data_IF_509376195617
#
_entry.id   IF_509376195617
#
_cell.length_a   1.000
_cell.length_b   1.000
_cell.length_c   1.000
_cell.angle_alpha   90.00
_cell.angle_beta   90.00
_cell.angle_gamma   90.00
#
_symmetry.space_group_name_H-M   'P 1'
#
loop_
_entity.id
_entity.type
_entity.pdbx_description
1 polymer ?
#
# COMPACT_ATOMS: atom_id res chain seq x y z
N UNK A 1 -51.25 17.76 -8.62
CA UNK A 1 -50.41 17.79 -7.65
C UNK A 1 -50.54 16.50 -7.68
N UNK A 2 -50.24 15.41 -8.45
CA UNK A 2 -50.16 14.16 -8.48
C UNK A 2 -48.61 14.32 -9.56
N UNK A 3 -47.19 13.71 -8.83
CA UNK A 3 -45.79 12.94 -9.21
C UNK A 3 -44.76 13.04 -8.51
N UNK A 4 -45.18 12.93 -6.96
CA UNK A 4 -43.89 12.98 -6.28
C UNK A 4 -43.64 11.65 -5.77
N UNK A 5 -45.30 10.77 -5.98
CA UNK A 5 -44.91 9.71 -5.12
C UNK A 5 -44.30 8.61 -5.98
N UNK A 6 -44.56 8.33 -7.52
CA UNK A 6 -44.12 7.83 -8.66
C UNK A 6 -42.27 7.85 -8.61
N UNK A 7 -41.83 8.97 -8.33
CA UNK A 7 -40.23 9.24 -8.14
C UNK A 7 -39.48 8.47 -6.86
N UNK A 8 -40.15 8.07 -6.25
CA UNK A 8 -39.54 7.37 -4.72
C UNK A 8 -39.83 6.02 -5.04
N UNK A 9 -41.02 5.98 -5.74
CA UNK A 9 -40.73 4.23 -5.79
C UNK A 9 -39.93 3.75 -7.11
N UNK A 10 -39.49 4.66 -8.04
CA UNK A 10 -38.51 4.13 -8.92
C UNK A 10 -37.02 4.33 -8.62
N UNK A 11 -36.98 5.39 -7.57
CA UNK A 11 -35.17 5.06 -6.70
C UNK A 11 -35.35 4.04 -5.96
N UNK A 12 -36.54 3.60 -5.09
CA UNK A 12 -36.14 2.21 -4.32
C UNK A 12 -36.35 1.58 -5.37
N UNK A 13 -36.90 1.31 -6.27
CA UNK A 13 -36.63 0.01 -7.38
C UNK A 13 -35.41 -0.67 -8.14
N UNK A 14 -34.91 0.74 -8.65
CA UNK A 14 -33.98 0.72 -9.21
C UNK A 14 -32.75 0.76 -8.11
N UNK A 15 -32.58 0.82 -7.06
CA UNK A 15 -31.57 0.22 -5.86
C UNK A 15 -31.91 -1.30 -5.30
N UNK A 16 -33.20 -1.23 -5.29
CA UNK A 16 -32.89 -3.00 -4.84
C UNK A 16 -32.83 -3.78 -6.18
N UNK A 17 -33.70 -3.68 -7.75
CA UNK A 17 -33.38 -4.05 -8.88
C UNK A 17 -31.64 -4.31 -8.69
N UNK A 18 -30.75 -3.44 -8.42
CA UNK A 18 -29.37 -3.43 -8.96
C UNK A 18 -28.51 -3.98 -7.66
N UNK A 19 -29.44 -4.38 -7.04
CA UNK A 19 -28.94 -5.72 -5.80
C UNK A 19 -29.25 -6.67 -6.25
N UNK A 20 -30.30 -7.37 -7.06
CA UNK A 20 -31.11 -8.29 -7.29
C UNK A 20 -30.05 -9.03 -8.81
N UNK A 21 -30.27 -7.65 -8.86
CA UNK A 21 -28.90 -8.00 -10.57
C UNK A 21 -27.72 -8.39 -9.55
N UNK A 22 -26.83 -7.97 -9.02
CA UNK A 22 -25.67 -8.28 -8.25
C UNK A 22 -25.87 -9.98 -7.41
N UNK A 23 -27.14 -10.07 -6.56
CA UNK A 23 -27.40 -11.52 -6.29
C UNK A 23 -27.10 -12.41 -7.29
N UNK A 24 -27.97 -11.80 -8.53
CA UNK A 24 -28.36 -12.74 -9.65
C UNK A 24 -26.62 -13.52 -10.50
N UNK A 25 -25.86 -12.42 -10.34
CA UNK A 25 -25.26 -12.58 -11.18
C UNK A 25 -23.93 -13.16 -10.61
N UNK A 26 -23.89 -12.95 -8.82
CA UNK A 26 -23.70 -14.14 -8.17
C UNK A 26 -23.87 -15.51 -7.55
N UNK A 27 -25.38 -15.90 -7.93
CA UNK A 27 -25.75 -16.82 -8.16
C UNK A 27 -25.80 -17.64 -9.40
N UNK A 28 -25.25 -16.78 -10.62
CA UNK A 28 -25.32 -17.39 -11.73
C UNK A 28 -23.77 -17.47 -12.17
N UNK A 29 -22.74 -16.90 -11.61
CA UNK A 29 -21.56 -17.30 -11.29
C UNK A 29 -21.55 -18.36 -10.70
N UNK A 30 -21.87 -18.66 -9.61
CA UNK A 30 -21.72 -20.35 -8.81
C UNK A 30 -22.10 -21.27 -9.53
N UNK A 31 -23.25 -21.05 -9.89
CA UNK A 31 -23.99 -22.28 -10.93
C UNK A 31 -22.97 -22.32 -12.12
N UNK A 32 -22.57 -21.75 -12.66
CA UNK A 32 -21.74 -21.87 -13.92
C UNK A 32 -20.17 -22.40 -13.41
N UNK A 33 -19.97 -21.95 -12.06
CA UNK A 33 -18.79 -22.75 -11.68
C UNK A 33 -19.14 -24.25 -11.13
N UNK A 34 -20.40 -24.46 -10.30
CA UNK A 34 -20.68 -25.64 -10.10
C UNK A 34 -21.25 -26.68 -11.23
N UNK A 35 -21.49 -26.20 -12.64
CA UNK A 35 -21.41 -26.90 -13.95
C UNK A 35 -20.00 -27.41 -14.32
N UNK A 36 -19.09 -26.81 -14.25
CA UNK A 36 -18.18 -26.61 -14.93
C UNK A 36 -17.52 -27.72 -13.73
N UNK A 37 -17.58 -27.89 -12.75
CA UNK A 37 -17.10 -28.49 -11.56
C UNK A 37 -17.42 -29.84 -11.84
N UNK A 38 -18.82 -29.94 -12.33
CA UNK A 38 -19.52 -31.45 -12.61
C UNK A 38 -19.25 -32.25 -13.76
N UNK A 39 -18.29 -30.97 -15.27
CA UNK A 39 -17.60 -31.59 -15.99
C UNK A 39 -15.98 -32.09 -15.50
N UNK A 40 -15.46 -30.96 -15.06
CA UNK A 40 -14.38 -31.50 -14.68
C UNK A 40 -14.20 -32.85 -13.48
N UNK A 41 -15.11 -32.96 -12.17
CA UNK A 41 -14.88 -33.99 -12.00
C UNK A 41 -15.56 -34.98 -12.63
N UNK A 42 -16.21 -35.78 -13.81
CA UNK A 42 -16.27 -36.42 -14.36
C UNK A 42 -14.84 -37.74 -14.25
N UNK A 43 -13.64 -36.84 -14.70
CA UNK A 43 -12.34 -37.70 -14.49
C UNK A 43 -11.90 -38.06 -13.43
N UNK A 44 -11.78 -38.82 -12.72
CA UNK A 44 -11.81 -39.96 -11.71
C UNK A 44 -9.77 -39.96 -11.08
N UNK A 45 -9.03 -39.43 -12.17
CA UNK A 45 -7.51 -39.59 -12.50
C UNK A 45 -6.94 -38.41 -11.55
N UNK A 46 -7.16 -37.43 -10.66
CA UNK A 46 -6.41 -36.50 -10.22
C UNK A 46 -6.83 -35.88 -8.91
N UNK A 47 -5.76 -36.77 -8.06
CA UNK A 47 -5.28 -36.21 -6.69
C UNK A 47 -4.53 -35.40 -6.60
N UNK A 48 -3.82 -35.19 -7.59
CA UNK A 48 -2.78 -34.11 -7.44
C UNK A 48 -3.37 -32.46 -7.66
N UNK A 49 -4.38 -32.30 -8.93
CA UNK A 49 -4.56 -31.11 -9.59
C UNK A 49 -5.42 -30.49 -8.98
N UNK A 50 -6.59 -31.24 -7.89
CA UNK A 50 -7.11 -30.78 -6.85
C UNK A 50 -6.59 -29.57 -5.83
N UNK A 51 -5.09 -29.80 -5.51
CA UNK A 51 -5.08 -28.80 -4.64
C UNK A 51 -4.96 -27.15 -5.62
N UNK A 52 -4.67 -27.00 -6.89
CA UNK A 52 -4.15 -25.66 -7.60
C UNK A 52 -5.52 -25.27 -7.44
N UNK A 53 -6.84 -25.93 -7.61
CA UNK A 53 -8.25 -25.89 -8.11
C UNK A 53 -8.55 -25.44 -6.81
N UNK A 54 -8.53 -26.05 -5.69
CA UNK A 54 -8.64 -25.40 -4.53
C UNK A 54 -8.29 -23.70 -4.14
N UNK A 55 -6.94 -23.75 -4.66
CA UNK A 55 -6.52 -22.86 -4.06
C UNK A 55 -6.52 -21.76 -5.08
N UNK A 56 -6.80 -21.67 -6.58
CA UNK A 56 -7.46 -21.28 -7.33
C UNK A 56 -8.34 -20.30 -7.00
N UNK A 57 -9.49 -21.42 -6.30
CA UNK A 57 -11.35 -20.85 -6.18
C UNK A 57 -10.54 -20.03 -4.72
N UNK A 58 -9.71 -20.09 -4.07
CA UNK A 58 -9.34 -19.29 -2.24
C UNK A 58 -8.80 -18.52 -3.42
N UNK A 59 -7.77 -18.03 -3.97
CA UNK A 59 -7.43 -16.90 -4.52
C UNK A 59 -8.35 -16.13 -5.22
N UNK A 60 -9.65 -16.69 -6.22
CA UNK A 60 -10.55 -16.41 -6.61
C UNK A 60 -11.16 -16.02 -5.81
N UNK A 61 -12.06 -16.36 -4.46
CA UNK A 61 -13.01 -15.87 -3.66
C UNK A 61 -12.29 -14.55 -3.16
N UNK A 62 -10.60 -14.85 -2.39
CA UNK A 62 -10.34 -13.53 -1.91
C UNK A 62 -10.08 -12.19 -2.45
N UNK A 63 -10.03 -12.70 -3.87
CA UNK A 63 -9.62 -11.57 -5.33
C UNK A 63 -11.10 -10.99 -5.41
N UNK A 64 -11.98 -11.84 -5.45
CA UNK A 64 -13.69 -10.91 -5.77
C UNK A 64 -13.74 -10.28 -4.14
N UNK A 65 -13.45 -10.76 -2.83
CA UNK A 65 -14.15 -10.43 -1.60
C UNK A 65 -13.51 -9.46 -1.46
N UNK A 66 -11.86 -9.05 -1.77
CA UNK A 66 -10.87 -7.69 -1.64
C UNK A 66 -11.75 -6.94 -2.55
N UNK A 67 -11.57 -7.03 -4.01
CA UNK A 67 -12.25 -6.09 -4.73
C UNK A 67 -14.14 -5.48 -4.26
N UNK A 68 -14.31 -6.13 -3.54
CA UNK A 68 -15.82 -5.48 -3.01
C UNK A 68 -15.30 -5.18 -2.22
N UNK A 69 -14.58 -5.31 -1.09
CA UNK A 69 -14.12 -4.18 0.17
C UNK A 69 -13.62 -2.86 -0.97
N UNK A 70 -12.36 -3.02 -1.33
CA UNK A 70 -12.05 -1.87 -2.38
C UNK A 70 -12.93 -0.48 -2.79
N UNK A 71 -14.29 -1.30 -3.68
CA UNK A 71 -15.78 -0.26 -4.12
C UNK A 71 -16.20 0.61 -3.08
N UNK A 72 -16.11 -0.52 -1.97
CA UNK A 72 -17.33 0.05 -0.56
C UNK A 72 -15.93 1.29 -0.01
N UNK A 73 -14.99 1.05 0.03
CA UNK A 73 -14.00 2.04 0.84
C UNK A 73 -13.79 3.33 -0.37
N UNK A 74 -13.62 3.22 -1.55
CA UNK A 74 -13.97 4.04 -2.82
C UNK A 74 -14.71 4.68 -2.63
N UNK A 75 -16.08 4.38 -2.59
CA UNK A 75 -17.72 4.77 -1.96
C UNK A 75 -17.29 5.74 -0.76
N UNK A 76 -16.68 4.90 0.30
CA UNK A 76 -16.96 5.73 1.31
C UNK A 76 -15.84 7.07 1.73
N UNK A 77 -15.13 7.03 0.46
CA UNK A 77 -14.19 8.14 0.70
C UNK A 77 -14.43 9.70 0.07
N UNK A 78 -15.47 8.86 -1.64
CA UNK A 78 -16.04 9.93 -2.15
C UNK A 78 -17.01 10.71 -1.74
N UNK A 79 -17.89 9.98 -0.64
CA UNK A 79 -18.86 10.24 0.12
C UNK A 79 -19.02 11.40 1.30
N UNK A 80 -19.53 12.81 1.26
CA UNK A 80 -19.23 13.57 2.55
C UNK A 80 -19.27 12.11 3.76
N UNK A 81 -18.90 13.17 4.81
CA UNK A 81 -18.55 11.86 6.43
C UNK A 81 -19.65 12.73 6.91
N UNK A 82 -20.45 11.43 7.42
CA UNK A 82 -21.90 11.63 8.05
C UNK A 82 -21.25 11.34 9.54
N UNK A 83 -20.31 11.08 10.03
CA UNK A 83 -19.48 11.23 11.41
C UNK A 83 -18.49 12.18 11.64
N UNK A 84 -17.32 12.14 12.44
CA UNK A 84 -16.42 12.60 12.65
C UNK A 84 -15.57 12.52 11.95
N UNK A 85 -14.46 13.46 11.08
CA UNK A 85 -13.51 12.76 10.55
C UNK A 85 -12.48 11.53 10.97
N UNK A 86 -12.53 11.62 12.70
CA UNK A 86 -11.57 10.23 13.31
C UNK A 86 -12.02 9.19 13.08
N UNK A 87 -13.34 9.11 13.42
CA UNK A 87 -14.45 8.05 13.20
C UNK A 87 -14.08 7.11 11.61
N UNK A 88 -14.36 7.91 10.56
CA UNK A 88 -14.33 7.47 9.66
C UNK A 88 -12.75 7.55 8.95
N UNK A 89 -11.81 8.03 9.39
CA UNK A 89 -10.29 7.60 8.94
C UNK A 89 -10.09 6.30 9.74
N UNK A 90 -10.79 6.00 10.94
CA UNK A 90 -10.18 4.64 11.43
C UNK A 90 -11.15 3.81 10.83
N UNK A 91 -12.22 3.96 10.50
CA UNK A 91 -12.94 2.75 9.26
C UNK A 91 -12.29 1.96 8.25
N UNK A 92 -11.81 3.51 7.25
CA UNK A 92 -10.99 3.49 6.14
C UNK A 92 -9.81 3.04 6.61
N UNK A 93 -8.96 3.01 7.42
CA UNK A 93 -7.53 2.48 8.26
C UNK A 93 -7.89 0.67 8.57
N UNK A 94 -9.17 0.54 9.44
CA UNK A 94 -9.08 -0.96 9.33
C UNK A 94 -9.96 -1.54 8.23
N UNK A 95 -10.15 -0.97 7.05
CA UNK A 95 -10.61 -1.57 6.02
C UNK A 95 -9.32 -2.37 5.19
N UNK A 96 -8.64 -0.96 5.05
CA UNK A 96 -7.58 -1.02 4.51
C UNK A 96 -5.92 -2.37 4.77
N UNK A 97 -6.30 -1.87 6.22
CA UNK A 97 -5.27 -3.40 6.41
C UNK A 97 -6.04 -4.83 6.47
N UNK A 98 -7.32 -5.01 6.52
CA UNK A 98 -8.13 -5.92 5.78
C UNK A 98 -7.81 -6.33 4.29
N UNK A 99 -7.91 -5.24 3.64
CA UNK A 99 -7.72 -5.70 2.40
C UNK A 99 -6.23 -6.33 2.25
N UNK A 100 -5.68 -5.55 2.53
CA UNK A 100 -3.95 -5.82 2.46
C UNK A 100 -3.67 -7.24 2.93
N UNK A 101 -4.10 -7.60 4.00
CA UNK A 101 -3.90 -8.82 4.69
C UNK A 101 -4.55 -9.88 3.59
N UNK A 102 -6.23 -9.66 3.23
CA UNK A 102 -6.75 -10.59 2.07
C UNK A 102 -6.12 -10.82 0.59
N UNK A 103 -5.27 -9.70 0.16
CA UNK A 103 -4.15 -9.89 -0.72
C UNK A 103 -3.36 -8.82 -1.15
N UNK A 104 -2.34 -9.42 -0.42
CA UNK A 104 -0.87 -8.49 -0.49
C UNK A 104 -0.26 -8.25 -2.18
N UNK A 105 -0.86 -8.61 -3.23
CA UNK A 105 -0.21 -8.41 -3.84
C UNK A 105 -1.42 -7.69 -5.06
N UNK A 106 -2.23 -7.26 -4.26
CA UNK A 106 -3.56 -6.65 -4.82
C UNK A 106 -2.87 -5.16 -4.69
N UNK A 107 -1.91 -4.61 -3.46
CA UNK A 107 -1.07 -3.41 -3.38
C UNK A 107 -0.43 -3.31 -4.84
N UNK A 108 0.10 -4.07 -5.32
CA UNK A 108 0.87 -4.35 -6.70
C UNK A 108 -0.66 -3.40 -7.92
N UNK A 109 -1.08 -4.18 -8.08
CA UNK A 109 -2.26 -3.68 -8.85
C UNK A 109 -2.89 -2.62 -9.26
N UNK A 110 -2.77 -1.76 -8.34
CA UNK A 110 -3.58 -0.82 -8.36
C UNK A 110 -2.66 0.61 -7.70
N UNK A 111 -1.38 0.64 -7.44
CA UNK A 111 -0.26 1.13 -7.10
C UNK A 111 -0.40 2.59 -5.94
N UNK A 112 -1.65 2.98 -5.44
CA UNK A 112 -1.65 3.93 -4.36
C UNK A 112 -3.02 3.79 -4.00
N UNK A 113 -3.57 2.90 -3.18
CA UNK A 113 -4.81 2.97 -3.05
C UNK A 113 -5.53 4.63 -2.63
N UNK A 114 -6.61 4.36 -3.01
CA UNK A 114 -8.11 5.61 -3.09
C UNK A 114 -7.55 6.06 -1.51
N UNK A 115 -7.66 4.94 -0.78
CA UNK A 115 -7.48 5.23 0.94
C UNK A 115 -5.97 5.64 1.10
N UNK A 116 -4.94 4.95 0.89
CA UNK A 116 -3.41 5.84 0.77
C UNK A 116 -3.63 7.39 0.03
N UNK A 117 -4.24 7.64 -0.62
CA UNK A 117 -3.93 8.84 -1.19
C UNK A 117 -4.94 9.24 -0.38
N UNK A 118 -6.17 9.88 -0.03
CA UNK A 118 -7.19 10.40 0.80
C UNK A 118 -6.45 10.22 2.23
N UNK A 119 -5.70 9.44 3.48
CA UNK A 119 -5.02 9.94 3.89
C UNK A 119 -3.88 10.82 3.87
N UNK A 120 -3.45 10.73 2.80
CA UNK A 120 -2.56 12.03 2.50
C UNK A 120 -3.05 13.43 2.39
N UNK A 121 -4.04 13.57 0.88
CA UNK A 121 -4.35 14.50 0.19
C UNK A 121 -5.29 15.19 1.56
N UNK A 122 -6.09 14.09 1.77
CA UNK A 122 -7.65 15.08 2.12
C UNK A 122 -7.54 14.73 3.37
N UNK A 123 -7.25 13.87 4.50
CA UNK A 123 -7.29 13.49 5.70
C UNK A 123 -5.84 14.08 6.53
N UNK A 124 -4.57 14.09 6.15
CA UNK A 124 -3.37 14.28 6.33
C UNK A 124 -2.89 13.61 7.09
N UNK A 125 -3.36 12.76 7.56
CA UNK A 125 -2.88 11.35 8.27
C UNK A 125 -1.74 10.38 7.96
N UNK A 126 -0.78 10.98 7.56
CA UNK A 126 0.37 10.42 7.80
C UNK A 126 0.77 8.96 8.01
N UNK A 127 0.52 9.23 9.52
CA UNK A 127 0.86 7.88 10.38
C UNK A 127 0.25 6.97 9.49
N UNK A 128 -1.48 6.66 9.41
CA UNK A 128 -1.93 5.93 8.82
C UNK A 128 -1.62 5.61 7.57
N UNK A 129 -1.30 6.58 6.76
CA UNK A 129 -0.80 5.48 5.38
C UNK A 129 0.66 5.20 5.84
N UNK A 130 1.35 5.60 6.46
CA UNK A 130 2.99 4.97 6.47
C UNK A 130 2.95 3.53 6.71
N UNK A 131 1.53 3.44 8.34
CA UNK A 131 1.49 2.12 8.26
C UNK A 131 0.84 1.08 7.31
N UNK A 132 -0.14 1.49 6.44
CA UNK A 132 -0.43 0.49 5.36
C UNK A 132 0.71 -0.22 4.03
N UNK A 133 1.34 1.22 4.05
CA UNK A 133 2.50 1.44 3.12
C UNK A 133 3.74 0.32 3.67
N UNK A 134 3.77 0.15 4.90
CA UNK A 134 4.81 -0.65 5.85
C UNK A 134 4.49 -1.82 5.37
N UNK A 135 3.00 -2.47 5.44
CA UNK A 135 2.74 -3.56 4.94
C UNK A 135 2.53 -4.05 3.65
N UNK A 136 2.43 -2.65 3.04
CA UNK A 136 2.52 -3.15 1.42
C UNK A 136 4.29 -3.42 1.09
N UNK A 137 4.90 -2.89 1.43
CA UNK A 137 6.34 -2.65 0.84
C UNK A 137 7.31 -4.53 1.72
N UNK A 138 6.04 -4.53 3.03
CA UNK A 138 6.96 -5.99 3.45
C UNK A 138 6.39 -7.46 2.27
N UNK A 139 5.01 -7.00 2.34
CA UNK A 139 4.50 -8.28 0.76
C UNK A 139 5.37 -7.99 -0.87
N UNK A 140 5.85 -6.76 -1.24
CA UNK A 140 5.98 -6.35 -2.14
C UNK A 140 7.32 -5.65 -2.39
N UNK A 141 8.23 -6.09 -1.63
CA UNK A 141 9.71 -5.84 -1.91
C UNK A 141 10.30 -5.22 -3.00
N UNK A 142 9.92 -5.59 -4.10
CA UNK A 142 10.44 -5.39 -5.35
C UNK A 142 10.18 -4.54 -6.00
N UNK A 143 9.11 -3.67 -5.42
CA UNK A 143 7.92 -2.47 -5.93
C UNK A 143 8.54 -1.15 -5.41
N UNK A 144 9.30 -0.52 -6.71
CA UNK A 144 10.34 0.54 -6.30
C UNK A 144 9.71 1.73 -6.09
N UNK A 145 7.77 1.96 -6.72
CA UNK A 145 7.23 2.72 -6.21
C UNK A 145 6.24 3.12 -5.16
N UNK A 146 6.42 1.45 -4.33
CA UNK A 146 6.05 1.57 -3.52
C UNK A 146 6.71 1.92 -2.54
N UNK A 147 8.04 1.40 -2.39
CA UNK A 147 9.27 2.18 -1.66
C UNK A 147 9.71 3.43 -1.36
N UNK A 148 9.11 3.87 -2.63
CA UNK A 148 9.44 5.49 -3.32
C UNK A 148 8.38 6.37 -1.58
N UNK A 149 7.43 5.97 -1.83
CA UNK A 149 6.28 6.37 -1.13
C UNK A 149 6.06 6.17 0.27
N UNK A 150 6.75 4.78 0.81
CA UNK A 150 7.16 4.53 2.41
C UNK A 150 8.35 5.38 2.54
N UNK A 151 9.12 5.77 2.00
CA UNK A 151 9.76 6.91 2.64
C UNK A 151 9.43 7.97 2.51
N UNK A 152 8.82 9.00 1.23
CA UNK A 152 8.19 9.72 1.75
C UNK A 152 7.24 10.63 2.68
N UNK A 153 6.48 9.11 2.51
CA UNK A 153 4.95 9.73 3.66
C UNK A 153 5.43 9.53 4.99
N UNK A 154 6.09 8.27 5.11
CA UNK A 154 6.32 7.43 6.21
C UNK A 154 7.71 8.43 6.98
N UNK A 155 8.81 8.39 6.01
CA UNK A 155 10.00 8.71 6.92
C UNK A 155 10.12 10.63 7.13
N UNK A 156 9.48 10.98 6.01
CA UNK A 156 9.61 12.84 5.92
C UNK A 156 8.29 13.26 7.06
N UNK A 157 7.17 12.71 6.60
CA UNK A 157 5.94 13.39 6.71
C UNK A 157 5.10 12.57 8.36
N UNK A 158 5.29 11.22 8.43
CA UNK A 158 4.99 10.21 9.52
C UNK A 158 5.72 10.67 11.05
N UNK A 159 5.49 9.99 12.04
CA UNK A 159 6.29 9.97 13.39
C UNK A 159 6.73 8.31 13.43
N UNK A 160 6.25 7.68 12.84
CA UNK A 160 6.48 5.79 12.24
C UNK A 160 7.96 5.75 11.93
N UNK A 161 8.52 6.31 11.74
CA UNK A 161 10.12 6.28 11.00
C UNK A 161 10.85 5.28 11.25
N UNK A 162 11.01 4.97 12.79
CA UNK A 162 11.66 3.59 13.13
C UNK A 162 11.30 2.31 12.34
N UNK A 163 9.97 1.97 12.18
CA UNK A 163 9.34 1.12 11.97
C UNK A 163 9.26 1.32 10.06
N UNK A 164 9.96 2.12 9.15
CA UNK A 164 10.03 2.51 7.75
C UNK A 164 11.46 2.09 7.40
N UNK A 165 12.23 2.64 8.53
CA UNK A 165 13.93 2.61 8.37
C UNK A 165 14.16 1.12 8.70
N UNK A 166 13.90 0.30 9.89
CA UNK A 166 13.63 -0.86 9.77
C UNK A 166 13.13 -2.02 8.73
N UNK A 167 11.91 -2.01 8.08
CA UNK A 167 12.06 -2.38 6.61
C UNK A 167 12.42 -1.91 5.40
N UNK A 168 13.15 -0.61 5.46
CA UNK A 168 14.09 -0.56 4.00
C UNK A 168 15.28 -0.90 4.52
N UNK A 169 15.94 -1.12 5.90
CA UNK A 169 17.15 -1.50 5.91
C UNK A 169 17.01 -3.23 5.69
N UNK A 170 16.08 -3.65 5.95
CA UNK A 170 16.06 -5.47 5.41
C UNK A 170 16.03 -5.17 4.01
N UNK A 171 15.22 -4.64 2.82
CA UNK A 171 15.44 -4.50 1.63
C UNK A 171 16.79 -4.29 1.07
N UNK A 172 17.79 -3.35 1.94
CA UNK A 172 19.22 -3.38 1.38
C UNK A 172 20.01 -3.78 1.74
N UNK A 173 19.44 -5.08 2.45
CA UNK A 173 20.38 -6.33 3.22
C UNK A 173 20.37 -6.94 2.19
N UNK A 174 19.52 -7.58 1.44
CA UNK A 174 19.38 -8.78 0.36
C UNK A 174 19.51 -7.89 -1.23
N UNK A 175 19.22 -6.51 -1.41
CA UNK A 175 20.13 -5.72 -2.78
C UNK A 175 19.85 -4.18 -2.10
N UNK A 176 21.58 -3.75 -2.76
CA UNK A 176 21.82 -2.70 -2.73
C UNK A 176 20.45 -1.73 -3.91
N UNK A 177 20.29 -0.53 -3.65
CA UNK A 177 18.67 0.12 -4.11
C UNK A 177 19.71 1.63 -3.65
N UNK A 178 20.47 2.26 -4.66
CA UNK A 178 20.96 3.14 -4.58
C UNK A 178 20.29 4.72 -4.70
N UNK A 179 18.98 4.65 -4.93
CA UNK A 179 17.95 5.53 -5.48
C UNK A 179 17.50 5.84 -3.87
N UNK A 180 16.84 4.03 -3.68
CA UNK A 180 16.34 4.27 -2.21
C UNK A 180 17.46 4.81 -1.18
N UNK A 181 18.31 4.50 -1.13
CA UNK A 181 19.65 5.01 0.16
C UNK A 181 19.72 6.43 -0.16
N UNK A 182 19.64 7.10 -1.39
CA UNK A 182 19.76 8.82 -1.87
C UNK A 182 18.35 8.98 -1.25
N UNK A 183 17.06 8.83 -0.97
CA UNK A 183 15.69 9.28 -0.50
C UNK A 183 16.12 8.76 0.86
N UNK A 184 16.91 8.13 1.46
CA UNK A 184 16.65 7.94 3.34
C UNK A 184 18.22 8.90 3.90
N UNK A 185 18.93 8.96 3.29
CA UNK A 185 20.04 10.05 3.24
C UNK A 185 19.37 11.38 3.73
N UNK A 186 18.17 12.07 2.89
CA UNK A 186 17.43 12.77 2.74
C UNK A 186 16.41 13.07 3.71
N UNK A 187 15.47 11.92 4.07
CA UNK A 187 15.01 12.02 5.17
C UNK A 187 16.04 12.39 6.58
N UNK A 188 17.08 11.37 6.69
CA UNK A 188 18.02 11.74 8.30
C UNK A 188 18.68 12.82 8.04
N UNK A 189 18.98 13.75 7.06
CA UNK A 189 19.19 15.27 6.68
C UNK A 189 18.42 16.17 7.70
N UNK A 190 17.20 16.10 7.27
CA UNK A 190 15.80 16.31 7.80
C UNK A 190 15.44 16.37 9.05
N UNK A 191 15.83 15.41 9.67
CA UNK A 191 15.68 14.80 10.56
C UNK A 191 16.48 15.59 11.98
N UNK A 192 17.82 15.39 11.23
CA UNK A 192 19.27 16.15 12.03
C UNK A 192 19.19 17.60 11.99
N UNK A 193 18.08 18.03 11.08
CA UNK A 193 18.19 20.16 10.75
C UNK A 193 17.33 19.80 12.07
N UNK A 194 16.66 19.12 12.84
CA UNK A 194 15.15 18.87 13.29
C UNK A 194 15.91 18.73 14.52
N UNK A 195 16.88 17.68 15.09
CA UNK A 195 17.04 17.58 16.44
C UNK A 195 19.32 16.84 16.66
N UNK A 196 19.82 17.76 15.54
CA UNK A 196 20.73 17.75 15.95
C UNK A 196 21.31 16.05 16.30
N UNK A 197 21.26 15.23 16.46
CA UNK A 197 21.66 14.14 16.49
C UNK A 197 22.64 12.95 15.76
N UNK A 198 23.83 13.27 16.51
CA UNK A 198 25.27 12.88 16.04
C UNK A 198 24.97 11.37 15.14
N UNK A 199 23.85 10.43 15.64
CA UNK A 199 23.46 9.06 15.39
C UNK A 199 23.18 9.04 13.92
N UNK A 200 22.10 10.39 13.04
CA UNK A 200 21.80 10.52 12.01
C UNK A 200 22.90 10.75 11.02
N UNK A 201 23.91 11.44 11.35
CA UNK A 201 25.00 11.40 10.94
C UNK A 201 25.98 10.46 10.19
N UNK A 202 26.21 9.60 11.26
CA UNK A 202 26.88 8.14 11.21
C UNK A 202 25.67 6.99 10.16
N UNK A 203 24.96 7.40 10.32
CA UNK A 203 23.99 6.59 8.92
C UNK A 203 23.97 7.35 7.92
N UNK A 204 24.26 8.57 7.71
CA UNK A 204 24.34 9.06 6.43
C UNK A 204 25.76 8.93 6.27
N UNK A 205 26.48 8.91 6.77
CA UNK A 205 28.17 8.85 5.70
C UNK A 205 28.19 7.19 6.23
N UNK A 206 27.36 5.94 6.49
CA UNK A 206 27.47 4.37 6.24
C UNK A 206 26.94 4.46 5.32
N UNK A 207 25.51 5.01 4.69
CA UNK A 207 25.19 5.38 2.96
C UNK A 207 26.06 6.03 2.52
N UNK A 208 26.48 6.91 2.13
CA UNK A 208 27.58 7.58 1.45
C UNK A 208 28.49 7.07 1.22
N UNK A 209 28.97 5.72 2.56
CA UNK A 209 30.18 4.91 1.83
C UNK A 209 29.93 4.00 1.04
N UNK A 210 28.03 2.94 1.23
CA UNK A 210 27.58 2.30 -0.13
C UNK A 210 27.42 2.82 -1.00
N UNK A 211 27.33 3.64 -1.34
CA UNK A 211 27.36 4.37 -2.79
C UNK A 211 28.62 4.44 -3.18
N UNK A 212 29.59 5.21 -2.58
CA UNK A 212 31.07 5.23 -3.12
C UNK A 212 31.40 3.95 -3.73
N UNK A 213 31.11 2.96 -3.42
CA UNK A 213 31.24 1.32 -3.25
C UNK A 213 30.71 1.04 -4.63
N UNK A 214 29.28 1.38 -4.57
CA UNK A 214 28.44 0.07 -5.37
C UNK A 214 27.52 1.08 -6.11
N UNK A 215 27.54 2.71 -6.21
CA UNK A 215 27.14 3.20 -7.45
C UNK A 215 27.74 3.44 -8.47
N UNK A 216 27.33 4.52 -10.07
CA UNK A 216 27.75 4.57 -10.94
C UNK A 216 28.43 5.91 -10.46
N UNK A 217 29.70 6.54 -11.83
CA UNK A 217 30.41 7.55 -11.63
C UNK A 217 29.29 8.83 -11.26
N UNK A 218 28.08 9.08 -11.52
CA UNK A 218 27.20 10.36 -11.20
C UNK A 218 26.77 10.26 -10.06
N UNK A 219 26.38 8.67 -9.33
CA UNK A 219 26.26 8.73 -8.16
C UNK A 219 27.66 8.59 -7.03
N UNK A 220 28.73 8.24 -7.38
CA UNK A 220 29.63 8.54 -6.87
C UNK A 220 30.55 9.93 -6.45
N UNK A 221 30.06 10.62 -8.07
CA UNK A 221 30.02 12.19 -7.31
C UNK A 221 29.34 12.88 -6.69
N UNK A 222 28.14 12.41 -6.67
CA UNK A 222 27.06 12.75 -5.45
C UNK A 222 27.04 12.35 -3.95
N UNK A 223 28.12 11.08 -3.84
CA UNK A 223 28.47 10.77 -2.35
C UNK A 223 29.85 11.65 -2.05
N UNK A 224 30.90 11.96 -3.05
CA UNK A 224 31.84 12.62 -2.67
C UNK A 224 31.25 14.30 -2.11
N UNK A 225 30.56 14.85 -2.99
CA UNK A 225 29.95 16.20 -2.59
C UNK A 225 29.53 16.24 -1.53
N UNK A 226 28.78 15.21 -1.31
CA UNK A 226 27.67 14.87 -0.18
C UNK A 226 28.37 14.96 1.42
N UNK A 227 29.93 14.06 1.41
CA UNK A 227 30.90 14.07 2.28
C UNK A 227 31.51 15.16 2.60
N UNK A 228 31.77 15.91 1.66
CA UNK A 228 32.35 17.29 1.39
C UNK A 228 31.84 18.33 2.54
N UNK A 229 30.58 18.57 1.69
CA UNK A 229 29.47 19.28 2.84
C UNK A 229 29.08 18.79 4.19
N UNK A 230 29.37 17.60 4.50
CA UNK A 230 29.50 17.34 5.77
C UNK A 230 30.34 17.33 6.50
N UNK A 231 31.61 17.36 5.97
CA UNK A 231 33.02 17.35 6.64
C UNK A 231 33.22 19.08 7.14
N UNK A 232 32.70 19.95 6.07
CA UNK A 232 32.66 21.01 6.50
C UNK A 232 31.78 22.24 6.85
N UNK A 233 29.84 21.50 6.72
CA UNK A 233 29.11 22.39 7.33
C UNK A 233 29.58 22.20 8.55
N UNK A 234 28.82 20.47 9.05
CA UNK A 234 28.28 19.73 10.19
C UNK A 234 29.77 19.86 11.49
N UNK A 235 30.91 20.26 11.21
CA UNK A 235 32.02 19.89 12.46
C UNK A 235 31.96 18.63 12.56
N UNK A 236 31.96 17.93 11.99
CA UNK A 236 32.59 16.24 12.60
C UNK A 236 33.97 16.15 12.78
N UNK A 237 34.23 16.95 13.31
CA UNK A 237 36.16 16.78 14.30
C UNK A 237 36.22 15.38 14.60
N UNK A 238 37.31 14.51 13.54
CA UNK A 238 37.60 13.58 13.98
C UNK A 238 38.32 13.04 15.62
#
# INVERSE_FOLDING_TARGET
MYNRKNNIQNKFFTKYFLIIIILLFFVKTNIFIENREKEIFKDKSVKEKNYDVFLYKIFGIKKAATSLLWIKQSLEIGTPFNNSVEIETKKIYETSLKIAELSPYFLQNYYISSSILAFINRYKKYNMASSILVKGVEYNKENELLRKYLIVIGGLKGNNFDKVERVINEILNERYDIELIKYLIKVYEMRYKDNSSKILLSKIERYLKIILKYGNSKDKEYAIRKIYEYKTVYKIKK
#
